data_IF_270783907289
#
_entry.id   IF_270783907289
#
_cell.length_a   1.000
_cell.length_b   1.000
_cell.length_c   1.000
_cell.angle_alpha   90.00
_cell.angle_beta   90.00
_cell.angle_gamma   90.00
#
_symmetry.space_group_name_H-M   'P 1'
#
loop_
_entity.id
_entity.type
_entity.pdbx_description
1 polymer ?
#
# COMPACT_ATOMS: atom_id res chain seq x y z
N UNK A 1 -7.95 1.55 6.94
CA UNK A 1 -7.83 0.89 5.29
C UNK A 1 -7.02 2.14 4.68
N UNK A 2 -5.67 1.54 4.39
CA UNK A 2 -4.64 2.25 3.46
C UNK A 2 -4.82 1.70 2.20
N UNK A 3 -3.94 2.07 1.52
CA UNK A 3 -3.93 1.91 -0.65
C UNK A 3 -4.43 0.02 -0.50
N UNK A 4 -3.37 -0.32 0.39
CA UNK A 4 -4.31 -2.37 -0.25
C UNK A 4 -5.19 -2.30 0.07
N UNK A 5 -6.15 -1.75 0.91
CA UNK A 5 -7.17 -2.23 0.70
C UNK A 5 -8.39 -1.49 -0.10
N UNK A 6 -7.98 -0.51 -1.05
CA UNK A 6 -8.49 0.09 -1.95
C UNK A 6 -8.11 -1.14 -3.02
N UNK A 7 -6.46 -1.29 -3.11
CA UNK A 7 -6.84 -2.59 -4.06
C UNK A 7 -7.06 -3.63 -4.23
N UNK A 8 -7.38 -4.16 -2.95
CA UNK A 8 -8.02 -5.38 -3.00
C UNK A 8 -9.68 -5.14 -3.16
N UNK A 9 -10.28 -4.54 -2.56
CA UNK A 9 -11.85 -4.04 -2.88
C UNK A 9 -11.67 -3.77 -4.28
N UNK A 10 -10.99 -2.94 -5.19
CA UNK A 10 -11.38 -2.72 -6.60
C UNK A 10 -11.18 -4.17 -7.42
N UNK A 11 -10.15 -4.82 -6.90
CA UNK A 11 -9.56 -6.42 -7.49
C UNK A 11 -10.88 -7.21 -7.29
N UNK A 12 -11.63 -7.12 -6.30
CA UNK A 12 -12.61 -7.71 -6.24
C UNK A 12 -13.76 -7.51 -7.24
N UNK A 13 -13.97 -6.38 -7.23
CA UNK A 13 -15.17 -5.60 -8.07
C UNK A 13 -14.57 -6.07 -9.53
N UNK A 14 -13.69 -6.00 -9.66
CA UNK A 14 -13.26 -6.09 -11.35
C UNK A 14 -13.36 -7.88 -11.43
N UNK A 15 -13.11 -8.43 -10.70
CA UNK A 15 -12.84 -10.42 -10.98
C UNK A 15 -14.56 -10.61 -10.35
N UNK A 16 -15.39 -10.09 -10.83
CA UNK A 16 -16.95 -9.91 -10.52
C UNK A 16 -17.86 -10.43 -9.33
N UNK A 17 -17.11 -9.72 -8.12
CA UNK A 17 -17.60 -9.93 -6.69
C UNK A 17 -19.23 -9.00 -6.89
N UNK A 18 -19.98 -9.75 -6.71
CA UNK A 18 -21.57 -8.74 -6.57
C UNK A 18 -21.63 -7.59 -5.83
N UNK A 19 -20.71 -7.68 -4.53
CA UNK A 19 -20.24 -6.53 -4.00
C UNK A 19 -18.95 -6.69 -3.23
N UNK A 20 -18.68 -5.44 -2.82
CA UNK A 20 -17.40 -5.24 -2.41
C UNK A 20 -17.42 -4.23 -1.59
N UNK A 21 -16.93 -4.12 0.04
CA UNK A 21 -17.14 -3.42 0.92
C UNK A 21 -15.62 -3.17 1.89
N UNK A 22 -15.62 -1.69 1.68
CA UNK A 22 -14.24 -1.46 2.68
C UNK A 22 -14.64 -1.05 4.33
N UNK A 23 -14.65 -1.85 5.24
CA UNK A 23 -14.57 -1.68 6.38
C UNK A 23 -13.81 -0.93 7.23
N UNK A 24 -14.19 0.18 7.88
CA UNK A 24 -13.15 0.97 8.44
C UNK A 24 -13.47 1.99 10.09
N UNK A 25 -12.39 1.65 10.81
CA UNK A 25 -12.57 1.69 11.94
C UNK A 25 -12.88 2.90 12.24
N UNK A 26 -12.31 3.82 11.85
CA UNK A 26 -12.34 5.64 12.19
C UNK A 26 -13.66 6.28 10.57
N UNK A 27 -13.21 7.70 10.39
CA UNK A 27 -14.00 8.04 9.27
C UNK A 27 -13.11 8.27 7.65
N UNK A 28 -13.57 8.54 6.47
CA UNK A 28 -12.88 8.26 5.41
C UNK A 28 -11.04 9.61 5.68
N UNK A 29 -12.28 11.13 6.82
CA UNK A 29 -11.26 11.97 6.66
C UNK A 29 -9.86 11.32 7.44
N UNK A 30 -9.71 10.39 8.84
CA UNK A 30 -8.56 9.67 9.12
C UNK A 30 -8.27 8.57 8.24
N UNK A 31 -8.53 8.19 7.18
CA UNK A 31 -7.79 7.21 6.51
C UNK A 31 -7.02 7.59 5.83
N UNK A 32 -5.75 7.02 5.91
CA UNK A 32 -4.39 6.87 5.50
C UNK A 32 -4.47 6.70 3.83
N UNK A 33 -5.26 5.68 3.43
CA UNK A 33 -5.36 5.59 1.76
C UNK A 33 -4.88 7.16 1.37
N UNK A 34 -4.51 7.25 -0.11
CA UNK A 34 -4.63 8.35 -0.98
C UNK A 34 -6.42 8.53 -1.31
N UNK A 35 -6.64 9.69 -1.40
CA UNK A 35 -7.80 10.20 -2.02
C UNK A 35 -8.49 10.17 -2.79
N UNK A 36 -7.60 9.92 -3.79
CA UNK A 36 -7.62 9.70 -5.60
C UNK A 36 -8.21 8.08 -5.24
N UNK A 37 -7.03 7.34 -4.97
CA UNK A 37 -7.15 5.63 -4.57
C UNK A 37 -8.86 5.69 -4.03
N UNK A 38 -9.21 6.13 -2.60
CA UNK A 38 -10.80 6.09 -2.26
C UNK A 38 -11.76 6.87 -3.16
N UNK A 39 -11.39 7.52 -4.36
CA UNK A 39 -12.67 8.03 -5.26
C UNK A 39 -12.59 7.23 -6.53
N UNK A 40 -11.21 5.90 -7.05
CA UNK A 40 -11.32 5.60 -7.58
C UNK A 40 -12.55 4.02 -7.41
N UNK A 41 -12.01 3.79 -5.96
CA UNK A 41 -12.50 3.07 -5.64
C UNK A 41 -14.04 3.05 -5.55
N UNK A 42 -14.79 4.10 -4.64
CA UNK A 42 -16.01 4.66 -4.65
C UNK A 42 -16.72 4.17 -6.80
N UNK A 43 -15.66 5.04 -7.35
CA UNK A 43 -16.61 5.41 -8.88
C UNK A 43 -16.41 3.91 -9.38
N UNK A 44 -15.76 2.75 -8.90
CA UNK A 44 -15.87 1.27 -9.46
C UNK A 44 -17.25 0.89 -8.57
N UNK A 45 -18.06 1.72 -7.55
CA UNK A 45 -19.09 0.47 -6.87
C UNK A 45 -18.34 -0.04 -5.53
N UNK A 46 -17.39 0.24 -5.40
CA UNK A 46 -16.86 -0.24 -3.59
C UNK A 46 -17.63 0.65 -3.14
N UNK A 47 -18.18 0.00 -1.80
CA UNK A 47 -19.16 0.81 -0.60
C UNK A 47 -18.03 0.51 0.52
N UNK A 48 -18.24 1.80 1.44
CA UNK A 48 -17.45 2.26 2.22
C UNK A 48 -18.36 1.80 3.71
N UNK A 49 -18.41 1.34 4.40
CA UNK A 49 -18.55 1.32 6.07
C UNK A 49 -17.45 1.92 7.10
N UNK A 50 -17.75 3.24 7.60
CA UNK A 50 -17.10 3.85 8.38
C UNK A 50 -17.28 3.72 9.81
N UNK A 51 -16.69 3.86 10.68
CA UNK A 51 -16.84 3.65 12.29
C UNK A 51 -17.26 2.23 12.88
N UNK A 52 -16.86 1.51 12.04
CA UNK A 52 -17.35 -0.27 12.04
C UNK A 52 -15.76 -0.94 12.29
N UNK A 53 -15.91 -1.40 13.12
CA UNK A 53 -14.17 -2.37 14.10
C UNK A 53 -14.72 -3.95 13.91
N UNK A 54 -14.08 -4.53 12.94
CA UNK A 54 -13.74 -5.83 12.25
C UNK A 54 -13.99 -7.10 14.19
N UNK A 55 -14.37 -7.95 14.59
CA UNK A 55 -15.11 -8.37 15.83
C UNK A 55 -14.08 -9.86 15.11
N UNK A 56 -15.23 -10.71 14.73
CA UNK A 56 -15.65 -11.94 14.40
C UNK A 56 -16.08 -12.26 12.63
N UNK A 57 -15.60 -13.15 11.77
CA UNK A 57 -16.18 -13.91 10.84
C UNK A 57 -16.63 -14.86 10.95
N UNK A 58 -18.42 -15.18 10.64
CA UNK A 58 -19.07 -16.14 11.10
C UNK A 58 -20.41 -16.12 10.58
N UNK A 59 -20.74 -17.61 9.96
CA UNK A 59 -22.11 -17.90 9.33
C UNK A 59 -22.21 -17.01 7.96
N UNK A 60 -21.35 -16.70 7.55
CA UNK A 60 -21.61 -15.99 5.98
C UNK A 60 -21.48 -14.07 6.60
N UNK A 61 -21.06 -14.02 7.72
CA UNK A 61 -20.99 -12.69 8.17
C UNK A 61 -19.95 -12.21 9.25
N UNK A 62 -19.62 -10.69 8.90
CA UNK A 62 -18.96 -9.74 9.49
C UNK A 62 -19.25 -9.27 10.28
N UNK A 63 -19.37 -9.67 11.72
CA UNK A 63 -19.72 -8.99 13.34
C UNK A 63 -18.64 -8.01 13.23
N UNK A 64 -19.30 -6.65 13.54
CA UNK A 64 -18.37 -5.00 13.77
C UNK A 64 -18.82 -4.78 14.53
N UNK A 65 -18.05 -4.22 15.74
CA UNK A 65 -18.12 -3.12 16.68
C UNK A 65 -18.85 -2.44 16.26
N UNK A 66 -19.98 -1.26 16.66
CA UNK A 66 -20.22 0.29 16.31
C UNK A 66 -19.11 1.39 17.24
N UNK A 67 -18.21 1.88 16.09
CA UNK A 67 -17.41 2.97 16.60
C UNK A 67 -17.91 4.65 16.33
N UNK A 68 -17.66 4.97 17.18
CA UNK A 68 -17.07 6.14 17.63
C UNK A 68 -15.66 7.46 17.35
N UNK A 69 -15.39 8.04 17.00
CA UNK A 69 -14.19 8.63 17.34
C UNK A 69 -14.20 9.69 19.08
N UNK A 70 -13.09 9.26 19.27
CA UNK A 70 -12.60 10.27 20.88
C UNK A 70 -11.83 11.33 20.50
N UNK A 71 -11.45 11.97 21.97
CA UNK A 71 -10.78 13.09 21.31
C UNK A 71 -9.45 13.02 20.97
N UNK A 72 -9.09 13.92 20.02
CA UNK A 72 -7.38 13.82 19.23
C UNK A 72 -6.47 13.69 20.06
N UNK A 73 -5.47 13.09 20.18
CA UNK A 73 -4.12 12.48 20.22
C UNK A 73 -3.02 13.63 19.87
N UNK A 74 -1.78 13.34 21.05
CA UNK A 74 -1.03 14.69 20.35
C UNK A 74 -0.59 15.02 18.99
N UNK A 75 -1.31 14.33 17.84
CA UNK A 75 -0.70 14.29 16.52
C UNK A 75 -2.03 15.05 16.25
N UNK A 76 -2.93 15.06 16.77
CA UNK A 76 -3.87 15.62 16.31
C UNK A 76 -5.20 14.30 15.38
N UNK A 77 -4.97 13.10 15.60
CA UNK A 77 -5.42 11.85 15.18
C UNK A 77 -6.51 11.80 16.33
N UNK A 78 -7.65 11.54 15.71
CA UNK A 78 -8.54 11.21 16.60
C UNK A 78 -8.88 9.15 17.37
N UNK A 79 -8.69 8.88 18.33
CA UNK A 79 -9.00 7.41 17.97
C UNK A 79 -10.46 6.53 18.07
N UNK A 80 -10.58 5.69 17.67
CA UNK A 80 -11.77 5.00 17.65
C UNK A 80 -11.65 4.50 18.56
N UNK A 81 -13.06 4.43 19.21
CA UNK A 81 -13.70 4.08 20.76
C UNK A 81 -15.02 3.18 20.54
N UNK A 82 -15.00 1.87 20.83
CA UNK A 82 -16.21 1.11 20.73
C UNK A 82 -17.47 1.69 21.64
N UNK A 83 -18.77 1.98 20.91
CA UNK A 83 -19.88 2.27 21.41
C UNK A 83 -20.48 1.32 22.55
N UNK A 84 -20.43 0.04 22.29
CA UNK A 84 -20.65 -1.17 23.33
C UNK A 84 -21.74 -1.80 22.32
N UNK A 85 -22.08 -1.54 21.21
CA UNK A 85 -23.35 -1.76 20.13
C UNK A 85 -22.57 -2.47 19.09
N UNK A 86 -23.23 -3.83 18.76
CA UNK A 86 -22.57 -4.51 17.45
C UNK A 86 -23.50 -4.65 16.18
N UNK A 87 -22.82 -4.51 15.38
CA UNK A 87 -24.02 -4.98 13.85
C UNK A 87 -23.35 -5.76 12.96
N UNK A 88 -24.15 -6.60 12.09
CA UNK A 88 -23.65 -7.70 11.27
C UNK A 88 -23.73 -7.03 9.52
N UNK A 89 -22.61 -7.03 9.03
CA UNK A 89 -22.18 -7.68 7.36
C UNK A 89 -22.23 -8.67 6.47
N UNK A 90 -23.37 -8.85 5.92
CA UNK A 90 -23.28 -10.50 4.99
C UNK A 90 -22.41 -10.32 4.33
N UNK A 91 -21.67 -11.48 4.10
CA UNK A 91 -20.23 -11.46 3.16
C UNK A 91 -19.81 -12.82 3.09
N UNK A 92 -19.36 -13.32 2.40
CA UNK A 92 -18.87 -14.57 1.82
C UNK A 92 -17.11 -15.02 2.00
N UNK A 93 -16.62 -13.31 1.89
CA UNK A 93 -14.76 -13.81 1.96
C UNK A 93 -14.72 -11.96 2.55
N UNK A 94 -13.27 -12.20 3.61
CA UNK A 94 -13.47 -11.32 4.32
C UNK A 94 -11.32 -11.10 3.94
N UNK A 95 -10.70 -10.10 3.59
CA UNK A 95 -9.65 -9.64 3.49
C UNK A 95 -9.13 -8.85 4.24
N UNK A 96 -8.23 -8.99 5.07
CA UNK A 96 -7.28 -8.22 6.10
C UNK A 96 -6.55 -7.32 5.67
N UNK A 97 -6.63 -6.21 5.21
CA UNK A 97 -5.81 -5.31 4.68
C UNK A 97 -5.35 -4.32 5.99
N UNK A 98 -4.87 -4.70 7.23
CA UNK A 98 -4.83 -3.98 8.24
C UNK A 98 -3.24 -3.49 8.51
N UNK A 99 -2.40 -4.05 7.74
CA UNK A 99 -0.90 -3.62 7.77
C UNK A 99 0.00 -4.98 7.96
N UNK A 100 0.87 -4.84 7.93
CA UNK A 100 1.74 -5.62 8.66
C UNK A 100 2.82 -5.23 9.42
N UNK A 101 3.40 -6.18 10.41
CA UNK A 101 4.55 -5.25 11.22
C UNK A 101 5.54 -6.54 11.55
N UNK A 102 6.99 -5.87 11.42
CA UNK A 102 7.78 -6.78 11.69
C UNK A 102 7.70 -7.82 13.46
N UNK A 103 7.64 -8.76 13.33
CA UNK A 103 7.76 -10.07 14.49
C UNK A 103 8.78 -9.40 15.56
N UNK A 104 8.25 -8.32 16.29
CA UNK A 104 9.48 -8.04 17.36
C UNK A 104 9.97 -9.11 18.14
N UNK A 105 9.01 -10.28 18.66
CA UNK A 105 9.27 -11.30 19.43
C UNK A 105 10.27 -12.31 18.71
N UNK A 106 9.57 -12.67 17.58
CA UNK A 106 10.63 -13.46 16.72
C UNK A 106 12.19 -13.00 16.64
N UNK A 107 12.46 -11.65 16.47
CA UNK A 107 13.59 -11.06 16.28
C UNK A 107 14.37 -11.12 17.40
N UNK A 108 13.70 -10.65 18.95
CA UNK A 108 14.53 -10.39 20.05
C UNK A 108 14.84 -11.95 20.59
N UNK A 109 13.70 -12.85 20.36
CA UNK A 109 14.37 -14.21 20.71
C UNK A 109 15.75 -14.75 19.38
N UNK A 110 15.65 -13.96 18.57
CA UNK A 110 17.28 -14.01 17.86
C UNK A 110 18.43 -13.48 17.80
N UNK A 111 18.17 -12.66 19.28
CA UNK A 111 19.31 -11.19 19.90
C UNK A 111 19.33 -10.22 18.75
N UNK A 112 18.35 -10.43 17.82
CA UNK A 112 17.76 -8.80 16.90
C UNK A 112 17.12 -7.89 17.47
N UNK A 113 17.85 -6.74 18.07
CA UNK A 113 17.48 -5.56 18.53
C UNK A 113 16.49 -4.92 16.76
N UNK A 114 15.54 -4.21 16.57
CA UNK A 114 15.02 -3.83 15.21
C UNK A 114 14.91 -2.60 15.70
N UNK A 115 15.14 -1.64 14.93
CA UNK A 115 14.99 -0.04 14.84
C UNK A 115 15.81 0.63 15.45
N UNK A 116 16.98 0.10 15.53
CA UNK A 116 18.59 0.90 16.27
C UNK A 116 18.88 1.67 14.72
N UNK A 117 18.90 2.61 15.27
CA UNK A 117 19.55 4.05 14.76
C UNK A 117 20.63 4.18 14.60
N UNK A 118 21.69 3.19 13.57
CA UNK A 118 22.82 3.62 13.57
C UNK A 118 23.02 3.70 11.70
N UNK A 119 24.39 4.12 11.92
CA UNK A 119 24.77 4.53 10.00
C UNK A 119 24.75 2.67 9.50
N UNK A 120 24.23 3.35 8.54
CA UNK A 120 23.89 1.77 7.55
C UNK A 120 23.14 0.74 7.77
N UNK A 121 22.16 0.89 8.56
CA UNK A 121 21.19 -0.14 8.17
C UNK A 121 21.40 -1.40 9.60
N UNK A 122 22.51 -1.15 10.35
CA UNK A 122 23.30 -2.16 10.60
C UNK A 122 22.33 -2.58 12.13
N UNK A 123 21.89 -3.94 12.41
CA UNK A 123 21.45 -4.20 13.54
C UNK A 123 22.48 -4.36 15.02
N UNK A 124 22.10 -5.23 15.67
CA UNK A 124 23.17 -5.12 17.12
C UNK A 124 24.13 -6.28 16.83
N UNK A 125 23.31 -7.09 15.55
CA UNK A 125 24.22 -8.15 15.11
C UNK A 125 24.87 -8.06 14.55
N UNK A 126 26.58 -8.83 14.31
CA UNK A 126 27.47 -8.47 13.14
C UNK A 126 27.09 -8.98 12.06
N UNK A 127 27.02 -8.51 11.01
CA UNK A 127 26.79 -8.80 9.55
C UNK A 127 25.50 -9.45 9.33
N UNK A 128 24.84 -8.69 9.82
CA UNK A 128 23.07 -8.43 9.93
C UNK A 128 22.90 -6.65 10.16
N UNK A 129 21.58 -6.76 8.63
CA UNK A 129 21.39 -5.41 8.77
C UNK A 129 19.57 -5.40 8.62
N UNK A 130 19.21 -4.92 8.77
CA UNK A 130 17.49 -4.20 8.67
C UNK A 130 17.20 -3.14 7.63
N UNK A 131 16.69 -3.12 6.20
CA UNK A 131 16.26 -2.38 5.56
C UNK A 131 14.77 -2.13 5.46
N UNK A 132 14.38 -1.16 4.30
CA UNK A 132 13.04 -0.80 3.57
C UNK A 132 11.98 -0.75 4.80
N UNK A 133 10.87 -1.90 4.32
CA UNK A 133 9.94 -1.99 5.49
C UNK A 133 9.98 -2.75 7.28
N UNK A 134 11.25 -3.19 6.97
CA UNK A 134 11.74 -4.04 8.23
C UNK A 134 12.44 -3.13 9.41
N UNK A 135 13.05 -2.03 8.63
CA UNK A 135 13.65 -0.99 9.14
C UNK A 135 12.77 0.18 9.54
N UNK A 136 12.14 0.80 8.73
CA UNK A 136 11.37 1.96 8.48
C UNK A 136 9.71 1.94 9.12
N UNK A 137 9.27 1.29 9.32
CA UNK A 137 8.44 0.64 8.61
C UNK A 137 7.52 0.56 7.53
N UNK A 138 6.36 -0.16 7.63
CA UNK A 138 5.69 0.10 5.99
C UNK A 138 5.63 1.69 5.31
N UNK A 139 6.07 1.43 3.43
CA UNK A 139 6.43 2.30 3.35
C UNK A 139 6.32 2.23 1.54
N UNK A 140 6.93 3.06 0.64
CA UNK A 140 6.63 2.97 -0.70
C UNK A 140 7.77 2.04 -1.54
N UNK A 141 7.50 1.20 -1.91
CA UNK A 141 8.34 0.78 -3.29
C UNK A 141 9.85 1.64 -3.30
N UNK A 142 9.75 2.55 -3.93
CA UNK A 142 10.75 3.76 -3.92
C UNK A 142 11.32 3.31 -3.14
N UNK A 143 11.18 4.08 -1.70
CA UNK A 143 11.64 4.11 -0.31
C UNK A 143 12.38 3.07 -0.16
N UNK A 144 11.46 1.45 -0.28
CA UNK A 144 12.30 0.31 -0.09
C UNK A 144 13.47 0.28 -0.64
N UNK A 145 13.79 0.59 -2.12
CA UNK A 145 14.96 0.48 -3.45
C UNK A 145 15.41 1.64 -2.70
N UNK A 146 15.22 2.48 -2.19
CA UNK A 146 16.06 3.86 -1.65
C UNK A 146 17.13 3.14 -0.48
N UNK A 147 15.98 2.58 0.35
CA UNK A 147 17.04 1.83 1.61
C UNK A 147 17.78 0.74 0.80
N UNK A 148 17.58 0.03 -0.02
CA UNK A 148 18.49 -0.94 -0.22
C UNK A 148 19.51 -1.03 -1.34
N UNK A 149 19.40 1.04 -1.93
CA UNK A 149 20.35 1.85 -2.30
C UNK A 149 21.75 1.82 -1.63
N UNK A 150 20.83 2.56 -0.56
CA UNK A 150 21.78 3.07 0.92
C UNK A 150 22.64 2.08 1.63
N UNK A 151 22.04 1.14 1.91
CA UNK A 151 22.67 -0.47 2.71
C UNK A 151 23.62 -0.65 1.55
N UNK A 152 23.28 -0.60 0.20
CA UNK A 152 24.02 -1.44 -0.41
C UNK A 152 25.72 -0.41 -0.43
N UNK A 153 25.62 0.34 -0.62
CA UNK A 153 26.44 1.70 -0.61
C UNK A 153 27.47 1.78 1.08
N UNK A 154 26.24 1.25 1.77
CA UNK A 154 27.17 1.26 2.89
C UNK A 154 28.41 0.12 3.59
N UNK A 155 28.04 -0.93 2.68
CA UNK A 155 28.56 -2.60 3.07
C UNK A 155 29.28 -2.22 1.80
N UNK A 156 29.38 -2.14 0.98
CA UNK A 156 30.20 -1.95 -0.43
C UNK A 156 31.35 -0.82 0.05
N UNK A 157 31.46 0.20 0.71
CA UNK A 157 32.16 1.33 1.03
C UNK A 157 31.88 2.55 -0.29
N UNK A 158 31.13 2.43 -1.45
CA UNK A 158 31.29 2.74 -2.30
C UNK A 158 29.71 3.41 -2.97
N UNK A 159 29.83 4.43 -3.73
CA UNK A 159 28.52 4.57 -4.31
C UNK A 159 28.27 4.18 -5.20
N UNK A 160 27.10 3.63 -5.59
CA UNK A 160 26.66 2.99 -7.20
C UNK A 160 26.30 3.70 -8.02
N UNK A 161 26.88 4.03 -8.83
CA UNK A 161 26.60 4.38 -10.39
C UNK A 161 25.61 3.79 -11.01
N UNK A 162 24.49 4.47 -11.21
CA UNK A 162 23.80 3.73 -12.01
C UNK A 162 23.68 4.30 -13.59
N UNK A 163 23.78 3.13 -14.49
CA UNK A 163 23.65 3.87 -15.89
C UNK A 163 22.33 3.84 -16.28
N UNK A 164 21.93 4.76 -17.04
CA UNK A 164 20.32 5.21 -17.00
C UNK A 164 20.55 4.60 -18.80
N UNK A 165 19.59 3.58 -18.61
CA UNK A 165 19.47 3.01 -19.96
C UNK A 165 19.08 3.54 -21.04
N UNK A 166 19.56 2.87 -22.01
CA UNK A 166 19.00 3.74 -23.55
C UNK A 166 17.76 3.66 -23.58
N UNK A 167 16.84 4.76 -24.10
CA UNK A 167 15.63 5.00 -24.57
C UNK A 167 14.72 3.68 -25.43
N UNK A 168 13.76 3.18 -25.12
CA UNK A 168 13.10 2.40 -25.49
C UNK A 168 12.85 2.39 -26.78
N UNK A 169 12.75 4.00 -26.89
CA UNK A 169 11.99 4.57 -27.95
C UNK A 169 12.87 5.81 -28.50
N UNK A 170 13.24 6.28 -29.63
CA UNK A 170 13.79 7.19 -30.01
C UNK A 170 13.32 8.39 -29.93
N UNK A 171 11.53 8.97 -30.32
CA UNK A 171 11.14 9.95 -29.97
C UNK A 171 9.94 9.60 -29.08
N UNK A 172 9.32 10.81 -29.00
CA UNK A 172 8.02 11.15 -27.81
C UNK A 172 6.40 10.78 -29.23
N UNK A 173 7.05 10.95 -30.31
CA UNK A 173 5.80 10.12 -31.59
C UNK A 173 6.13 8.78 -31.36
N UNK A 174 6.87 8.25 -31.76
CA UNK A 174 6.84 6.88 -31.71
C UNK A 174 5.94 5.86 -30.17
N UNK A 175 6.61 6.73 -29.26
CA UNK A 175 6.51 6.40 -28.01
C UNK A 175 4.21 6.20 -27.98
N UNK A 176 4.13 7.55 -28.08
CA UNK A 176 2.61 8.22 -28.34
C UNK A 176 1.95 7.24 -29.36
N UNK A 177 2.71 6.46 -30.38
CA UNK A 177 1.44 5.85 -31.15
C UNK A 177 1.39 4.55 -31.21
N UNK A 178 2.96 3.72 -30.06
CA UNK A 178 2.97 2.74 -29.57
C UNK A 178 1.80 2.54 -28.56
N UNK A 179 1.61 3.49 -27.47
CA UNK A 179 0.34 4.00 -26.76
C UNK A 179 -0.74 3.79 -27.31
N UNK A 180 -0.94 4.69 -28.62
CA UNK A 180 -2.31 4.29 -29.09
C UNK A 180 -2.93 3.03 -29.81
N UNK A 181 -1.71 1.93 -29.97
CA UNK A 181 -2.15 0.60 -29.85
C UNK A 181 -2.63 -0.26 -29.44
N UNK A 182 -1.89 -0.15 -28.19
CA UNK A 182 -2.07 -0.63 -26.65
C UNK A 182 -3.26 -0.14 -26.31
N UNK A 183 -4.51 0.65 -26.65
CA UNK A 183 -5.56 1.02 -25.96
C UNK A 183 -6.61 0.64 -26.65
N UNK A 184 -6.73 -1.01 -26.63
CA UNK A 184 -7.82 -1.92 -26.87
C UNK A 184 -8.58 -2.00 -25.52
N UNK A 185 -9.79 -1.60 -25.98
CA UNK A 185 -10.83 -2.07 -25.10
C UNK A 185 -10.91 -3.44 -24.62
N UNK A 186 -11.16 -3.62 -23.26
CA UNK A 186 -11.41 -4.85 -23.15
C UNK A 186 -10.67 -6.38 -22.53
N UNK A 187 -9.40 -5.91 -22.53
CA UNK A 187 -8.34 -6.52 -22.49
C UNK A 187 -7.53 -6.65 -21.12
N UNK A 188 -8.35 -7.49 -19.93
CA UNK A 188 -7.80 -7.03 -19.19
C UNK A 188 -6.14 -7.57 -18.70
N UNK A 189 -5.79 -8.67 -19.36
CA UNK A 189 -4.52 -9.38 -19.69
C UNK A 189 -2.99 -7.83 -20.42
N UNK A 190 -3.89 -7.36 -21.15
CA UNK A 190 -3.34 -5.71 -21.23
C UNK A 190 -2.78 -5.36 -20.36
N UNK A 191 -3.49 -4.91 -19.60
CA UNK A 191 -3.08 -3.46 -18.56
C UNK A 191 -1.70 -3.57 -18.37
N UNK A 192 -0.98 -5.08 -17.84
CA UNK A 192 0.16 -4.65 -17.45
C UNK A 192 1.16 -4.41 -18.68
N UNK A 193 0.70 -4.50 -19.80
CA UNK A 193 1.76 -4.09 -21.22
C UNK A 193 1.26 -2.73 -21.47
N UNK A 194 0.53 -1.93 -20.49
CA UNK A 194 0.40 -0.43 -20.98
C UNK A 194 1.58 0.15 -20.13
N UNK A 195 2.25 -0.27 -19.49
CA UNK A 195 3.27 0.11 -19.64
C UNK A 195 4.82 0.29 -20.39
N UNK A 196 4.89 1.12 -21.23
CA UNK A 196 5.58 1.47 -22.38
C UNK A 196 7.33 1.24 -22.15
N UNK A 197 7.71 1.56 -20.82
CA UNK A 197 8.87 1.73 -20.50
C UNK A 197 9.62 3.01 -21.13
N UNK A 198 8.72 4.27 -21.59
CA UNK A 198 9.06 5.44 -22.05
C UNK A 198 9.38 6.39 -21.15
N UNK A 199 10.73 6.63 -21.04
CA UNK A 199 10.65 7.72 -19.81
C UNK A 199 11.01 9.10 -20.92
N UNK A 200 10.09 9.00 -22.03
CA UNK A 200 9.92 10.14 -23.11
C UNK A 200 8.23 10.71 -22.96
N UNK A 201 7.49 9.74 -22.74
CA UNK A 201 6.03 9.87 -22.84
C UNK A 201 5.18 10.29 -21.14
N UNK A 202 5.57 9.16 -20.02
CA UNK A 202 4.78 9.18 -18.75
C UNK A 202 5.35 10.43 -18.44
N UNK A 203 4.92 11.56 -18.30
CA UNK A 203 5.01 12.84 -17.90
C UNK A 203 3.82 12.80 -16.41
N UNK A 204 2.84 12.13 -16.67
CA UNK A 204 2.64 11.57 -15.01
C UNK A 204 2.48 10.99 -14.07
N UNK A 205 3.70 10.18 -14.53
CA UNK A 205 4.59 9.73 -13.40
C UNK A 205 5.75 10.08 -12.61
N UNK A 206 6.38 11.53 -13.36
CA UNK A 206 7.28 12.58 -12.80
C UNK A 206 6.35 13.47 -12.62
N UNK A 207 4.76 13.96 -12.93
CA UNK A 207 4.09 14.80 -11.71
C UNK A 207 3.58 13.95 -10.70
N UNK A 208 3.32 12.90 -10.81
CA UNK A 208 2.81 12.06 -9.17
C UNK A 208 3.48 11.12 -8.42
N UNK A 209 4.97 11.15 -9.22
CA UNK A 209 6.19 10.46 -7.91
C UNK A 209 6.57 11.59 -7.26
N UNK A 210 6.62 11.06 -6.17
CA UNK A 210 7.15 12.13 -4.95
C UNK A 210 8.87 12.42 -4.67
#
# INVERSE_FOLDING_TARGET
AGNTAMDAARVAKRMGAASSTIVYRRTKKEMPADEHELKLAIDEGVNLVELAAPVEQKDGRLICNQMKLGEPDASGRRSPVATGETFEIPCDLVLSAIGEKVDAKLMAENGIEMGRKGPAFQTNVENVWSAGDAHRGPATVVEGIADAAAFAEAVIGAAHTYEIPEQAYPTKADAIAKKGTLHMAGCAGCEGSRCLDCNTVCENCADSCP
#
